data_IF_337792594664
#
_entry.id   IF_337792594664
#
_cell.length_a   1.000
_cell.length_b   1.000
_cell.length_c   1.000
_cell.angle_alpha   90.00
_cell.angle_beta   90.00
_cell.angle_gamma   90.00
#
_symmetry.space_group_name_H-M   'P 1'
#
loop_
_entity.id
_entity.type
_entity.pdbx_description
1 polymer ?
#
# COMPACT_ATOMS: atom_id res chain seq x y z
N UNK A 1 -25.29 -1.06 5.71
CA UNK A 1 -23.85 -1.18 5.73
C UNK A 1 -23.03 -1.77 4.80
N UNK A 2 -22.50 -1.49 3.93
CA UNK A 2 -21.73 -1.71 3.13
C UNK A 2 -20.44 -2.54 3.46
N UNK A 3 -20.25 -3.52 3.60
CA UNK A 3 -19.46 -4.73 3.92
C UNK A 3 -18.38 -4.42 2.89
N UNK A 4 -17.46 -3.91 3.23
CA UNK A 4 -16.21 -3.70 2.52
C UNK A 4 -15.19 -4.95 2.42
N UNK A 5 -15.28 -5.66 1.45
CA UNK A 5 -14.62 -6.87 1.21
C UNK A 5 -13.35 -6.81 0.61
N UNK A 6 -12.49 -6.90 1.08
CA UNK A 6 -10.81 -7.51 -0.21
C UNK A 6 -10.76 -8.10 -0.55
N UNK A 7 -11.49 -9.06 -1.06
CA UNK A 7 -11.81 -10.16 -1.81
C UNK A 7 -10.92 -10.29 -3.20
N UNK A 8 -10.15 -11.16 -3.18
CA UNK A 8 -10.43 -12.59 -2.46
C UNK A 8 -8.88 -12.53 -1.38
N UNK A 9 -8.33 -11.58 -1.25
CA UNK A 9 -6.91 -11.38 -0.31
C UNK A 9 -7.77 -10.88 1.35
N UNK A 10 -9.10 -11.39 1.81
CA UNK A 10 -9.43 -11.01 3.17
C UNK A 10 -8.42 -11.32 3.63
N UNK A 11 -8.26 -12.02 4.11
CA UNK A 11 -7.15 -12.85 5.44
C UNK A 11 -6.03 -11.81 4.95
N UNK A 12 -5.49 -11.71 4.13
CA UNK A 12 -4.07 -10.79 4.23
C UNK A 12 -4.69 -8.98 4.40
N UNK A 13 -5.24 -8.41 4.64
CA UNK A 13 -6.30 -7.54 4.59
C UNK A 13 -6.05 -7.65 6.45
N UNK A 14 -7.11 -8.62 6.63
CA UNK A 14 -7.14 -8.51 8.54
C UNK A 14 -5.97 -8.81 9.01
N UNK A 15 -5.19 -9.26 8.82
CA UNK A 15 -3.17 -9.25 9.09
C UNK A 15 -2.80 -7.81 8.84
N UNK A 16 -2.46 -6.96 7.73
CA UNK A 16 -1.66 -5.82 7.29
C UNK A 16 -2.85 -4.58 8.24
N UNK A 17 -3.88 -4.95 7.88
CA UNK A 17 -4.74 -3.76 8.40
C UNK A 17 -4.29 -2.82 10.08
N UNK A 18 -4.17 -4.23 11.05
CA UNK A 18 -3.72 -3.20 11.96
C UNK A 18 -2.09 -3.07 12.59
N UNK A 19 -1.43 -3.11 11.27
CA UNK A 19 -0.50 -2.67 11.28
C UNK A 19 -0.13 -1.17 10.17
N UNK A 20 -1.01 -1.43 9.53
CA UNK A 20 -0.95 -0.09 8.75
C UNK A 20 -1.98 1.34 9.01
N UNK A 21 -3.14 0.84 9.81
CA UNK A 21 -4.30 1.77 11.23
C UNK A 21 -3.31 2.38 12.04
N UNK A 22 -2.60 2.85 12.66
CA UNK A 22 -2.21 3.23 14.00
C UNK A 22 -3.49 4.31 14.56
N UNK A 23 -4.24 4.78 13.88
CA UNK A 23 -5.06 5.57 14.98
C UNK A 23 -6.65 5.00 14.64
N UNK A 24 -7.60 6.23 15.94
CA UNK A 24 -8.78 5.94 15.82
C UNK A 24 -9.80 5.70 14.69
N UNK A 25 -9.17 6.90 13.95
CA UNK A 25 -10.44 6.85 12.43
C UNK A 25 -9.94 5.97 11.27
N UNK A 26 -10.17 5.06 11.84
CA UNK A 26 -9.92 3.37 10.57
C UNK A 26 -10.88 2.88 9.65
N UNK A 27 -12.20 3.16 10.60
CA UNK A 27 -13.55 3.31 9.38
C UNK A 27 -13.17 4.59 8.39
N UNK A 28 -12.63 5.21 8.20
CA UNK A 28 -12.50 6.12 7.16
C UNK A 28 -11.47 5.91 6.39
N UNK A 29 -10.30 5.32 7.07
CA UNK A 29 -8.97 4.78 5.76
C UNK A 29 -9.35 3.24 5.48
N UNK A 30 -10.08 2.54 6.24
CA UNK A 30 -10.55 1.38 5.44
C UNK A 30 -11.11 1.62 4.58
N UNK A 31 -12.22 3.01 4.18
CA UNK A 31 -13.24 3.21 3.02
C UNK A 31 -12.09 3.45 1.95
N UNK A 32 -11.29 4.72 2.47
CA UNK A 32 -10.06 5.18 1.75
C UNK A 32 -9.19 4.06 0.87
N UNK A 33 -8.85 3.32 1.49
CA UNK A 33 -7.63 1.68 1.08
C UNK A 33 -8.53 1.17 0.62
N UNK A 34 -9.90 0.96 0.59
CA UNK A 34 -10.85 0.03 -0.43
C UNK A 34 -11.15 0.75 -1.79
N UNK A 35 -10.68 1.91 -1.72
CA UNK A 35 -11.21 2.74 -3.09
C UNK A 35 -9.91 2.80 -3.89
N UNK A 36 -8.44 2.79 -3.29
CA UNK A 36 -7.45 2.80 -3.52
C UNK A 36 -7.09 1.30 -4.23
N UNK A 37 -7.63 0.42 -3.63
CA UNK A 37 -7.18 -0.84 -4.05
C UNK A 37 -8.28 -1.25 -5.27
N UNK A 38 -9.11 -0.57 -5.32
CA UNK A 38 -10.29 -0.86 -6.39
C UNK A 38 -9.55 -0.30 -7.94
N UNK A 39 -8.96 1.09 -7.66
CA UNK A 39 -7.91 1.45 -8.76
C UNK A 39 -6.87 0.60 -9.22
N UNK A 40 -6.14 0.26 -7.99
CA UNK A 40 -4.74 -0.67 -8.55
C UNK A 40 -5.44 -1.55 -8.88
N UNK A 41 -6.22 -2.65 -8.52
CA UNK A 41 -6.87 -4.00 -8.90
C UNK A 41 -6.86 -3.88 -10.66
N UNK A 42 -7.81 -3.07 -11.15
CA UNK A 42 -7.48 -2.84 -12.25
C UNK A 42 -6.66 -2.36 -13.10
N UNK A 43 -5.87 -1.79 -12.90
CA UNK A 43 -4.82 -1.36 -13.09
C UNK A 43 -3.93 -2.40 -13.59
N UNK A 44 -3.58 -3.05 -12.38
CA UNK A 44 -3.31 -4.62 -12.26
C UNK A 44 -3.63 -6.09 -13.53
N UNK A 45 -5.15 -6.03 -13.06
CA UNK A 45 -5.50 -6.64 -14.48
C UNK A 45 -4.89 -6.56 -15.56
N UNK A 46 -4.78 -5.10 -16.06
CA UNK A 46 -4.57 -4.66 -17.22
C UNK A 46 -3.40 -4.92 -17.36
N UNK A 47 -2.22 -5.09 -16.55
CA UNK A 47 -0.67 -5.21 -16.76
C UNK A 47 -0.67 -6.86 -16.57
N UNK A 48 -1.63 -7.74 -16.09
CA UNK A 48 -1.19 -9.23 -15.69
C UNK A 48 -0.03 -8.91 -14.31
N UNK A 49 -0.60 -8.10 -13.71
CA UNK A 49 0.62 -8.10 -12.43
C UNK A 49 0.24 -8.97 -11.19
N UNK A 50 1.61 -9.29 -10.49
CA UNK A 50 0.81 -10.07 -9.44
C UNK A 50 -0.19 -8.89 -7.96
N UNK A 51 -1.69 -9.24 -8.35
CA UNK A 51 -2.57 -8.71 -7.42
C UNK A 51 -2.40 -8.60 -6.01
N UNK A 52 -1.79 -9.71 -5.47
CA UNK A 52 -1.55 -10.02 -4.34
C UNK A 52 -0.28 -8.92 -4.11
N UNK A 53 0.86 -8.81 -4.54
CA UNK A 53 1.86 -7.67 -4.51
C UNK A 53 0.84 -6.11 -4.05
N UNK A 54 0.36 -6.33 -5.18
CA UNK A 54 -0.30 -4.71 -5.66
C UNK A 54 -1.29 -4.32 -4.03
N UNK A 55 -1.44 -5.81 -3.39
CA UNK A 55 -2.27 -4.99 -2.56
C UNK A 55 -1.67 -4.81 -1.18
N UNK A 56 -0.97 -5.91 -1.21
CA UNK A 56 0.06 -5.75 -0.04
C UNK A 56 0.63 -4.14 0.00
N UNK A 57 1.35 -3.47 -1.65
CA UNK A 57 1.82 -2.43 -1.13
C UNK A 57 0.77 -0.95 -0.99
N UNK A 58 -0.55 -1.40 -1.39
CA UNK A 58 -1.33 -0.43 -0.79
C UNK A 58 -2.01 -0.44 0.06
N UNK A 59 -1.83 -1.55 0.65
CA UNK A 59 -2.12 -1.36 2.36
C UNK A 59 -0.80 -0.79 2.94
N UNK A 60 0.30 -1.38 2.95
CA UNK A 60 1.15 -0.96 3.79
C UNK A 60 2.18 1.01 3.17
N UNK A 61 1.55 1.19 1.95
CA UNK A 61 1.97 2.59 1.29
C UNK A 61 1.82 3.82 1.82
N UNK A 62 0.86 3.93 3.22
CA UNK A 62 0.22 4.77 3.87
C UNK A 62 0.79 5.06 5.57
N UNK A 63 1.22 3.55 5.85
CA UNK A 63 1.82 3.52 7.09
C UNK A 63 2.79 4.12 7.63
N UNK A 64 3.09 5.03 6.87
CA UNK A 64 4.13 5.98 7.03
C UNK A 64 3.49 7.44 6.59
N UNK A 65 2.78 8.25 7.27
CA UNK A 65 2.35 9.75 6.76
C UNK A 65 3.40 10.80 7.33
N UNK A 66 4.04 11.34 6.72
CA UNK A 66 5.29 12.28 6.62
C UNK A 66 4.41 13.70 6.37
N UNK A 67 4.81 15.04 7.07
CA UNK A 67 4.06 16.20 6.78
C UNK A 67 4.00 16.44 5.29
N UNK A 68 3.15 16.64 4.74
CA UNK A 68 2.79 17.33 3.26
C UNK A 68 3.80 18.52 2.98
N UNK A 69 4.27 19.09 3.83
CA UNK A 69 5.23 20.19 3.45
C UNK A 69 6.73 19.97 3.43
N UNK A 70 7.05 18.24 4.34
CA UNK A 70 8.60 18.21 4.35
C UNK A 70 9.12 17.86 3.32
N UNK A 71 10.57 18.73 2.55
CA UNK A 71 11.53 18.12 1.98
C UNK A 71 11.71 16.73 2.07
N UNK A 72 11.52 16.01 2.98
CA UNK A 72 11.75 14.35 2.74
C UNK A 72 10.54 13.56 2.37
N UNK A 73 9.71 14.37 1.56
CA UNK A 73 8.52 13.74 1.16
C UNK A 73 8.90 12.11 0.44
N UNK A 74 9.86 12.64 0.09
CA UNK A 74 10.61 11.06 -0.93
C UNK A 74 10.91 10.11 -0.53
N UNK A 75 11.34 10.17 1.32
CA UNK A 75 11.26 9.62 2.35
C UNK A 75 10.41 9.03 2.92
N UNK A 76 9.15 9.60 2.68
CA UNK A 76 8.46 9.19 3.10
C UNK A 76 7.71 7.32 1.80
N UNK A 77 8.07 7.29 1.23
CA UNK A 77 7.67 6.06 0.54
C UNK A 77 9.18 5.08 0.63
N UNK A 78 9.95 5.65 0.82
CA UNK A 78 11.11 4.50 1.20
C UNK A 78 11.07 4.18 2.53
N UNK A 79 10.80 4.62 3.35
CA UNK A 79 10.55 4.37 5.05
C UNK A 79 8.95 3.36 4.98
N UNK A 80 8.21 3.93 4.05
CA UNK A 80 7.01 2.99 4.32
C UNK A 80 7.52 1.23 3.83
N UNK A 81 8.15 1.87 2.68
CA UNK A 81 8.90 0.69 1.73
C UNK A 81 9.78 -0.30 2.82
N UNK A 82 10.56 0.03 3.40
CA UNK A 82 11.16 -0.57 4.67
C UNK A 82 10.65 -1.06 5.66
N UNK A 83 9.48 -0.30 5.71
CA UNK A 83 8.70 -1.04 7.14
C UNK A 83 7.78 -2.07 6.43
N UNK A 84 7.23 -2.19 5.08
CA UNK A 84 6.41 -3.17 4.41
C UNK A 84 7.29 -4.32 4.45
N UNK A 85 8.49 -4.24 4.06
CA UNK A 85 9.53 -5.22 4.03
C UNK A 85 10.11 -5.94 5.21
N UNK A 86 10.19 -5.12 6.67
CA UNK A 86 10.36 -5.98 7.86
C UNK A 86 8.93 -6.63 8.04
N UNK A 87 7.52 -6.14 7.53
CA UNK A 87 6.26 -6.92 8.59
C UNK A 87 6.34 -8.28 7.26
N UNK A 88 6.85 -7.91 5.89
CA UNK A 88 6.83 -9.08 5.06
C UNK A 88 7.80 -10.42 5.59
N UNK A 89 9.08 -10.11 5.64
CA UNK A 89 10.07 -10.37 6.58
C UNK A 89 9.24 -11.36 7.59
N UNK A 90 8.89 -10.84 8.46
CA UNK A 90 8.03 -11.67 9.51
C UNK A 90 7.28 -12.51 9.03
N UNK A 91 6.47 -12.34 7.74
CA UNK A 91 5.25 -12.99 7.52
C UNK A 91 5.70 -14.49 6.33
N UNK A 92 7.35 -14.57 6.67
CA UNK A 92 7.65 -15.33 5.55
C UNK A 92 7.45 -15.78 4.37
N UNK A 93 7.44 -14.21 4.16
CA UNK A 93 7.37 -14.21 2.15
C UNK A 93 9.14 -13.98 1.84
N UNK A 94 8.76 -14.35 0.55
CA UNK A 94 10.19 -14.70 -0.22
C UNK A 94 11.09 -13.35 -0.68
N UNK A 95 12.27 -12.91 -0.84
CA UNK A 95 12.78 -12.01 -1.14
C UNK A 95 12.77 -11.16 -1.99
N UNK A 96 11.76 -12.16 -3.38
CA UNK A 96 11.59 -11.85 -4.73
C UNK A 96 10.01 -10.70 -4.42
N UNK A 97 8.97 -11.18 -3.64
CA UNK A 97 7.95 -10.53 -3.53
C UNK A 97 7.59 -9.32 -2.30
N UNK A 98 8.92 -9.44 -1.18
CA UNK A 98 9.25 -7.81 -0.61
C UNK A 98 9.80 -7.02 -2.00
N UNK A 99 11.16 -7.37 -2.26
CA UNK A 99 11.58 -6.68 -3.65
C UNK A 99 10.11 -5.76 -4.20
N UNK A 100 9.61 -6.71 -4.45
CA UNK A 100 8.55 -6.09 -6.02
C UNK A 100 7.63 -5.19 -4.74
N UNK A 101 7.13 -5.47 -3.72
CA UNK A 101 6.49 -4.22 -3.02
C UNK A 101 7.11 -3.64 -2.73
N UNK A 102 7.98 -3.35 -2.18
CA UNK A 102 8.90 -1.92 -1.58
C UNK A 102 8.86 -1.13 -2.99
N UNK A 103 9.57 -2.10 -4.18
CA UNK A 103 9.50 -1.19 -5.37
C UNK A 103 8.47 -0.44 -5.84
N UNK A 104 7.48 -1.41 -5.73
CA UNK A 104 6.35 -0.18 -5.83
C UNK A 104 5.45 0.46 -5.44
N UNK A 105 5.48 0.79 -3.82
CA UNK A 105 5.53 1.49 -2.49
C UNK A 105 6.39 2.77 -3.32
N UNK A 106 7.88 2.39 -3.44
CA UNK A 106 8.96 3.48 -4.15
C UNK A 106 8.26 4.10 -5.35
N UNK A 107 8.37 3.27 -6.18
CA UNK A 107 7.68 3.79 -7.54
C UNK A 107 6.56 4.71 -7.62
N UNK A 108 5.45 4.56 -6.81
CA UNK A 108 4.08 5.32 -6.60
C UNK A 108 4.18 6.40 -6.27
N UNK A 109 5.73 6.96 -5.31
CA UNK A 109 5.95 8.27 -4.45
C UNK A 109 6.58 9.15 -5.73
N UNK A 110 7.06 8.02 -7.15
CA UNK A 110 7.97 9.20 -7.92
C UNK A 110 6.72 9.52 -9.25
N UNK A 111 5.48 8.10 -8.88
CA UNK A 111 4.18 8.92 -10.08
C UNK A 111 3.60 10.06 -9.10
N UNK A 112 3.65 10.28 -7.99
CA UNK A 112 2.94 10.95 -7.09
C UNK A 112 3.67 12.70 -7.22
N UNK A 113 4.90 12.39 -7.70
CA UNK A 113 5.94 13.95 -8.20
C UNK A 113 5.31 14.10 -9.51
N UNK A 114 4.33 13.69 -10.42
CA UNK A 114 4.25 13.60 -11.81
C UNK A 114 2.89 14.45 -11.41
N UNK A 115 2.76 15.63 -11.16
CA UNK A 115 1.63 16.81 -11.69
C UNK A 115 1.56 15.85 -13.01
N UNK A 116 -0.04 16.12 -13.24
CA UNK A 116 -0.64 15.65 -14.61
C UNK A 116 -0.54 17.42 -14.71
N UNK A 117 0.32 17.88 -15.26
CA UNK A 117 -0.03 18.87 -15.41
C UNK A 117 -1.06 18.84 -17.71
N UNK A 118 -1.92 19.42 -17.46
CA UNK A 118 -2.51 19.54 -18.87
C UNK A 118 -3.05 20.92 -18.79
#
# INVERSE_FOLDING_TARGET
MTILSFSPFENLAQQLLPMAIESDDGAHDIAHLYRVWRNAQKICEAESGNLRLVFTAVLLHDSVSVEKNSPNRHLASRMAAEKAALILKELKWSEEDITAVCHAIEAHSFSAALTPEH
#
